data_IF_046766092031
#
_entry.id   IF_046766092031
#
_cell.length_a   1.000
_cell.length_b   1.000
_cell.length_c   1.000
_cell.angle_alpha   90.00
_cell.angle_beta   90.00
_cell.angle_gamma   90.00
#
_symmetry.space_group_name_H-M   'P 1'
#
loop_
_entity.id
_entity.type
_entity.pdbx_description
1 polymer ?
#
# COMPACT_ATOMS: atom_id res chain seq x y z
N UNK A 1 30.42 16.27 16.31
CA UNK A 1 31.22 17.30 14.88
C UNK A 1 31.66 16.40 14.13
N UNK A 2 31.03 16.00 12.82
CA UNK A 2 30.99 14.88 11.91
C UNK A 2 31.70 15.62 10.85
N UNK A 3 33.08 14.66 9.88
CA UNK A 3 33.50 15.67 9.46
C UNK A 3 32.84 15.50 7.57
N UNK A 4 32.72 16.83 7.01
CA UNK A 4 32.13 17.14 6.00
C UNK A 4 32.96 16.49 4.97
N UNK A 5 32.25 15.46 4.42
CA UNK A 5 32.33 14.72 3.13
C UNK A 5 32.43 15.17 1.94
N UNK A 6 33.85 15.77 1.44
CA UNK A 6 33.78 16.41 0.36
C UNK A 6 33.01 15.80 -0.51
N UNK A 7 32.20 16.27 -1.70
CA UNK A 7 31.78 15.45 -2.74
C UNK A 7 32.36 15.13 -3.70
N UNK A 8 32.74 13.36 -3.57
CA UNK A 8 33.34 13.07 -4.88
C UNK A 8 32.87 13.58 -6.02
N UNK A 9 34.20 13.70 -6.86
CA UNK A 9 34.60 14.11 -8.13
C UNK A 9 33.18 13.92 -9.18
N UNK A 10 33.00 12.66 -9.13
CA UNK A 10 31.76 12.05 -9.44
C UNK A 10 30.39 12.53 -9.30
N UNK A 11 30.31 13.35 -8.60
CA UNK A 11 29.05 14.17 -8.33
C UNK A 11 29.01 15.80 -8.63
N UNK A 12 30.40 16.22 -8.42
CA UNK A 12 30.62 17.53 -9.33
C UNK A 12 30.03 17.46 -11.02
N UNK A 13 31.01 15.64 -11.16
CA UNK A 13 30.91 16.03 -13.38
C UNK A 13 29.39 15.16 -13.26
N UNK A 14 29.20 14.82 -13.02
CA UNK A 14 27.17 14.49 -13.07
C UNK A 14 26.76 15.76 -12.94
N UNK A 15 26.81 16.69 -12.18
CA UNK A 15 26.00 17.90 -11.94
C UNK A 15 26.43 18.85 -13.20
N UNK A 16 27.48 19.00 -13.65
CA UNK A 16 28.41 19.70 -14.35
C UNK A 16 27.57 18.91 -16.18
N UNK A 17 27.41 17.61 -15.94
CA UNK A 17 26.29 17.27 -17.28
C UNK A 17 24.86 17.16 -17.36
N UNK A 18 24.36 17.63 -16.61
CA UNK A 18 22.68 17.19 -16.03
C UNK A 18 22.45 19.25 -16.56
N UNK A 19 23.09 20.38 -16.08
CA UNK A 19 23.45 21.20 -16.19
C UNK A 19 23.48 21.58 -17.78
N UNK A 20 24.61 20.87 -18.35
CA UNK A 20 24.58 21.25 -19.98
C UNK A 20 23.51 20.62 -20.57
N UNK A 21 22.72 19.77 -20.02
CA UNK A 21 21.85 18.89 -20.65
C UNK A 21 20.35 19.76 -20.66
N UNK A 22 20.40 20.27 -19.39
CA UNK A 22 19.17 21.37 -19.69
C UNK A 22 19.49 22.46 -19.97
N UNK A 23 20.40 23.13 -20.40
CA UNK A 23 20.58 24.26 -21.05
C UNK A 23 20.45 23.71 -22.19
N UNK A 24 20.72 22.67 -22.94
CA UNK A 24 20.45 22.12 -24.49
C UNK A 24 19.12 21.83 -24.51
N UNK A 25 18.46 21.18 -23.56
CA UNK A 25 17.27 21.49 -23.62
C UNK A 25 16.53 22.63 -23.71
N UNK A 26 16.75 24.00 -23.18
CA UNK A 26 15.85 24.97 -23.10
C UNK A 26 16.06 25.38 -24.04
N UNK A 27 17.20 25.36 -24.87
CA UNK A 27 17.42 26.14 -26.45
C UNK A 27 17.15 25.20 -26.99
N UNK A 28 16.69 24.28 -27.37
CA UNK A 28 16.22 23.30 -28.37
C UNK A 28 14.68 23.83 -28.09
N UNK A 29 13.69 23.81 -27.23
CA UNK A 29 12.36 24.48 -26.98
C UNK A 29 12.02 25.89 -27.39
N UNK A 30 13.19 26.46 -26.79
CA UNK A 30 13.27 27.75 -26.81
C UNK A 30 13.16 28.39 -28.56
N UNK A 31 14.13 27.60 -29.42
CA UNK A 31 14.65 27.88 -31.17
C UNK A 31 12.90 26.78 -31.84
N UNK A 32 12.38 25.67 -31.11
CA UNK A 32 11.15 25.10 -31.73
C UNK A 32 9.79 26.22 -31.80
N UNK A 33 10.00 27.12 -30.54
CA UNK A 33 9.06 28.05 -30.02
C UNK A 33 8.92 29.03 -31.25
N UNK A 34 10.36 29.41 -31.29
CA UNK A 34 10.44 30.74 -32.43
C UNK A 34 10.58 29.73 -34.00
N UNK A 35 10.63 28.84 -34.27
CA UNK A 35 10.52 28.28 -35.46
C UNK A 35 12.01 28.71 -36.29
N UNK A 36 13.03 28.39 -35.52
CA UNK A 36 14.35 28.18 -35.71
C UNK A 36 14.78 26.71 -36.26
N UNK A 37 15.47 26.98 -37.09
CA UNK A 37 16.84 25.70 -37.38
C UNK A 37 16.78 24.67 -36.34
N UNK A 38 17.26 23.96 -35.79
CA UNK A 38 17.38 22.56 -34.54
C UNK A 38 19.36 22.64 -34.23
N UNK A 39 19.95 23.33 -35.82
CA UNK A 39 21.36 23.42 -35.55
C UNK A 39 22.04 24.70 -35.39
N UNK A 40 21.01 25.89 -35.43
CA UNK A 40 21.78 26.77 -35.65
C UNK A 40 22.13 27.06 -33.87
N UNK A 41 23.61 26.90 -33.32
CA UNK A 41 24.13 27.71 -32.34
C UNK A 41 23.31 29.02 -32.24
N UNK A 42 23.44 29.86 -31.21
CA UNK A 42 23.29 30.60 -30.89
C UNK A 42 24.53 32.18 -31.24
N UNK A 43 24.45 32.06 -32.91
CA UNK A 43 25.26 33.21 -33.60
C UNK A 43 25.45 34.36 -33.07
N UNK A 44 26.79 34.85 -32.89
CA UNK A 44 26.65 36.91 -32.55
C UNK A 44 26.16 37.68 -33.95
N UNK A 45 25.68 36.75 -35.01
CA UNK A 45 25.36 37.34 -35.33
C UNK A 45 24.10 37.94 -35.94
N UNK A 46 23.17 37.37 -35.54
CA UNK A 46 21.93 37.32 -35.10
C UNK A 46 21.61 38.87 -34.98
N UNK A 47 20.49 39.69 -35.03
CA UNK A 47 20.17 41.18 -34.64
C UNK A 47 19.97 40.93 -33.55
N UNK A 48 19.72 41.89 -32.22
CA UNK A 48 19.67 41.94 -30.92
C UNK A 48 18.76 41.78 -30.65
N UNK A 49 17.16 42.54 -31.46
CA UNK A 49 16.13 42.18 -31.80
C UNK A 49 15.61 40.56 -31.07
N UNK A 50 16.50 39.69 -32.28
CA UNK A 50 16.16 38.04 -32.20
C UNK A 50 16.74 37.65 -31.43
N UNK A 51 17.90 38.28 -31.06
CA UNK A 51 18.78 37.57 -29.87
C UNK A 51 18.01 37.30 -28.90
N UNK A 52 17.34 39.04 -28.19
CA UNK A 52 16.51 39.24 -26.83
C UNK A 52 15.29 37.79 -27.54
N UNK A 53 14.81 37.88 -28.07
CA UNK A 53 13.27 37.01 -28.31
C UNK A 53 13.89 35.54 -27.80
N UNK A 54 15.15 34.83 -28.60
CA UNK A 54 15.58 33.57 -28.16
C UNK A 54 16.35 33.62 -26.65
N UNK A 55 16.91 34.62 -26.20
CA UNK A 55 16.68 34.62 -24.58
C UNK A 55 15.63 34.42 -23.71
N UNK A 56 14.61 35.50 -24.59
CA UNK A 56 13.60 34.79 -23.41
C UNK A 56 12.50 33.84 -23.62
N UNK A 57 12.56 33.08 -24.95
CA UNK A 57 12.40 31.43 -25.28
C UNK A 57 13.05 30.64 -24.09
N UNK A 58 14.17 30.87 -23.83
CA UNK A 58 14.83 29.98 -23.41
C UNK A 58 15.04 30.27 -21.45
N UNK A 59 14.76 31.45 -21.14
CA UNK A 59 13.75 31.93 -20.33
C UNK A 59 13.03 31.05 -19.75
N UNK A 60 11.80 30.99 -21.20
CA UNK A 60 10.62 30.31 -20.49
C UNK A 60 10.95 29.01 -20.32
N UNK A 61 11.05 28.76 -21.08
CA UNK A 61 11.56 27.16 -21.27
C UNK A 61 11.95 26.60 -19.95
N UNK A 62 13.35 27.36 -19.66
CA UNK A 62 14.05 27.13 -18.29
C UNK A 62 13.21 26.89 -17.01
N UNK A 63 11.94 28.11 -16.91
CA UNK A 63 11.40 28.09 -15.86
C UNK A 63 9.76 26.86 -16.03
N UNK A 64 9.65 26.14 -17.61
CA UNK A 64 9.06 24.90 -17.52
C UNK A 64 9.73 23.92 -16.94
N UNK A 65 10.82 23.97 -17.19
CA UNK A 65 11.45 22.99 -16.69
C UNK A 65 11.80 22.89 -15.20
N UNK A 66 12.03 23.76 -14.70
CA UNK A 66 12.07 24.11 -13.19
C UNK A 66 10.74 23.72 -12.44
N UNK A 67 8.89 24.20 -13.29
CA UNK A 67 7.99 24.30 -12.87
C UNK A 67 8.08 22.38 -12.95
N UNK A 68 8.44 21.30 -13.98
CA UNK A 68 8.35 20.00 -14.20
C UNK A 68 9.52 19.32 -13.48
N UNK A 69 10.11 19.83 -12.74
CA UNK A 69 10.76 19.14 -11.88
C UNK A 69 10.92 19.14 -10.62
N UNK A 70 10.11 20.17 -10.56
CA UNK A 70 9.26 20.25 -9.21
C UNK A 70 7.84 19.41 -8.61
N UNK A 71 7.15 19.15 -9.96
CA UNK A 71 6.30 18.14 -9.99
C UNK A 71 6.81 16.95 -9.97
N UNK A 72 8.30 16.46 -10.43
CA UNK A 72 8.58 15.08 -10.41
C UNK A 72 9.26 14.99 -8.77
N UNK A 73 9.61 15.63 -8.40
CA UNK A 73 10.13 15.80 -7.04
C UNK A 73 8.91 15.58 -6.00
N UNK A 74 8.04 15.86 -6.37
CA UNK A 74 7.02 15.98 -5.27
C UNK A 74 6.39 14.18 -5.61
N UNK A 75 6.35 14.16 -6.97
CA UNK A 75 5.93 12.57 -7.31
C UNK A 75 7.49 11.32 -6.47
N UNK A 76 8.69 11.58 -6.41
CA UNK A 76 9.51 11.09 -6.42
C UNK A 76 9.46 10.58 -4.56
N UNK A 77 9.22 12.16 -3.94
CA UNK A 77 9.38 12.39 -2.49
C UNK A 77 7.68 11.39 -2.05
N UNK A 78 7.07 11.48 -2.59
CA UNK A 78 5.52 10.74 -2.22
C UNK A 78 5.71 8.71 -2.11
N UNK A 79 6.81 8.47 -3.49
CA UNK A 79 7.25 7.85 -3.82
C UNK A 79 8.12 6.62 -2.87
N UNK A 80 9.05 7.37 -2.44
CA UNK A 80 9.87 7.36 -1.12
C UNK A 80 8.76 7.33 -0.09
N UNK A 81 7.81 7.99 0.65
CA UNK A 81 6.92 7.94 1.12
C UNK A 81 6.01 6.37 1.82
N UNK A 82 6.00 6.31 0.06
CA UNK A 82 4.92 4.40 -0.20
C UNK A 82 5.77 3.67 -0.11
N UNK A 83 7.22 3.97 0.16
CA UNK A 83 8.19 3.12 0.25
C UNK A 83 8.57 2.95 2.21
N UNK A 84 8.24 3.85 2.60
CA UNK A 84 8.55 4.09 3.94
C UNK A 84 9.71 5.11 4.73
N UNK A 85 10.11 5.32 3.73
CA UNK A 85 11.02 6.89 4.46
C UNK A 85 10.21 8.11 4.53
N UNK A 86 10.67 8.61 5.83
CA UNK A 86 10.16 9.44 7.20
C UNK A 86 10.82 10.76 6.11
N UNK A 87 10.31 12.03 6.96
CA UNK A 87 10.65 13.23 6.23
C UNK A 87 12.22 13.56 6.98
N UNK A 88 12.67 13.30 7.84
CA UNK A 88 14.22 12.85 7.98
C UNK A 88 15.00 12.03 6.46
N UNK A 89 14.50 11.17 6.13
CA UNK A 89 15.04 10.66 5.09
C UNK A 89 14.68 11.65 3.55
N UNK A 90 13.86 11.52 3.36
CA UNK A 90 13.27 12.68 2.48
C UNK A 90 14.39 13.81 2.36
N UNK A 91 13.96 14.62 3.63
CA UNK A 91 15.28 15.56 3.79
C UNK A 91 16.68 15.20 3.70
N UNK A 92 16.82 14.71 4.28
CA UNK A 92 18.47 14.45 3.49
C UNK A 92 18.74 14.49 2.31
N UNK A 93 18.06 13.78 1.45
CA UNK A 93 18.36 13.00 -0.07
C UNK A 93 17.91 14.28 -0.76
N UNK A 94 17.03 15.38 -0.33
CA UNK A 94 16.68 16.23 -0.80
C UNK A 94 17.26 17.57 -0.57
N UNK A 95 18.48 17.28 0.40
CA UNK A 95 19.49 18.13 0.79
C UNK A 95 18.99 19.26 1.66
N UNK A 96 17.71 18.93 2.66
CA UNK A 96 17.08 20.01 3.41
C UNK A 96 16.67 19.48 4.64
N UNK A 97 16.31 20.60 5.62
CA UNK A 97 15.95 19.85 7.12
C UNK A 97 14.80 19.36 6.52
N UNK A 98 14.22 18.18 7.75
CA UNK A 98 13.22 17.49 7.94
C UNK A 98 11.94 18.56 7.88
N UNK A 99 11.61 19.83 8.87
CA UNK A 99 10.74 20.59 8.53
C UNK A 99 10.93 21.00 7.07
N UNK A 100 11.79 21.47 6.18
CA UNK A 100 12.11 21.92 5.16
C UNK A 100 11.13 20.76 4.25
N UNK A 101 11.31 19.62 4.30
CA UNK A 101 10.62 18.63 3.51
C UNK A 101 9.10 18.17 3.78
N UNK A 102 9.13 18.77 5.25
CA UNK A 102 7.53 18.79 5.40
C UNK A 102 6.75 19.91 4.95
N UNK A 103 7.33 20.82 5.41
CA UNK A 103 6.86 22.27 4.60
C UNK A 103 6.13 22.07 2.79
N UNK A 104 7.44 21.16 2.43
CA UNK A 104 7.76 20.95 0.91
C UNK A 104 6.48 20.01 0.72
N UNK A 105 6.09 18.97 1.21
CA UNK A 105 5.64 17.64 0.68
C UNK A 105 4.58 17.70 1.92
N UNK A 106 3.58 18.35 2.07
CA UNK A 106 3.11 17.89 2.95
C UNK A 106 2.01 16.64 2.81
N UNK A 107 1.68 15.93 4.23
CA UNK A 107 0.66 14.78 4.32
C UNK A 107 1.46 13.50 3.63
N UNK A 108 3.03 13.40 4.15
CA UNK A 108 4.07 11.75 3.88
C UNK A 108 4.27 11.59 4.68
N UNK A 109 3.90 12.07 6.25
CA UNK A 109 4.22 11.13 6.89
C UNK A 109 3.13 10.05 7.61
N UNK A 110 1.80 10.25 7.26
CA UNK A 110 0.90 8.87 7.18
C UNK A 110 1.26 8.18 6.43
N UNK A 111 1.83 7.97 5.15
CA UNK A 111 2.59 6.81 3.92
C UNK A 111 3.59 5.65 4.75
N UNK A 112 4.47 6.83 4.89
CA UNK A 112 5.93 5.85 6.13
C UNK A 112 5.46 5.42 7.46
N UNK A 113 4.56 6.09 7.82
CA UNK A 113 4.16 5.35 9.02
C UNK A 113 3.32 4.04 8.89
N UNK A 114 2.73 4.14 7.85
CA UNK A 114 1.69 2.79 7.36
C UNK A 114 2.28 1.46 6.61
N UNK A 115 3.52 1.80 5.86
CA UNK A 115 4.07 1.08 5.41
C UNK A 115 5.59 0.63 7.02
N UNK A 116 5.72 1.69 7.81
CA UNK A 116 6.74 1.27 8.47
C UNK A 116 5.89 0.07 9.44
N UNK A 117 4.98 0.30 9.93
CA UNK A 117 3.86 -0.63 10.91
C UNK A 117 3.58 -2.22 9.89
N UNK A 118 3.22 -1.91 8.44
CA UNK A 118 3.12 -3.30 7.73
C UNK A 118 4.94 -4.08 7.84
N UNK A 119 5.72 -3.46 7.18
CA UNK A 119 6.94 -4.04 7.53
C UNK A 119 7.09 -4.64 9.02
N UNK A 120 6.69 -4.09 10.12
CA UNK A 120 7.31 -4.36 11.43
C UNK A 120 5.95 -5.50 11.55
N UNK A 121 4.94 -5.56 11.51
CA UNK A 121 4.14 -6.72 11.37
C UNK A 121 4.53 -7.93 10.45
N UNK A 122 4.60 -7.85 9.15
CA UNK A 122 5.09 -8.63 8.53
C UNK A 122 6.58 -9.29 9.27
N UNK A 123 7.39 -8.97 9.46
CA UNK A 123 9.09 -9.42 10.12
C UNK A 123 8.70 -9.90 11.37
N UNK A 124 7.74 -9.61 11.78
CA UNK A 124 6.90 -10.52 13.67
C UNK A 124 6.00 -11.59 13.27
N UNK A 125 4.94 -11.81 12.14
CA UNK A 125 4.00 -12.80 11.82
C UNK A 125 4.41 -13.04 10.31
N UNK A 126 4.95 -12.47 9.13
CA UNK A 126 4.77 -13.13 8.07
C UNK A 126 4.81 -14.50 8.18
N UNK A 127 5.77 -15.23 8.57
CA UNK A 127 5.80 -16.88 8.92
C UNK A 127 4.65 -17.62 9.07
N UNK A 128 4.50 -17.15 9.90
CA UNK A 128 3.03 -17.45 10.50
C UNK A 128 1.89 -17.54 9.31
N UNK A 129 1.49 -16.18 9.15
CA UNK A 129 0.51 -15.86 7.92
C UNK A 129 0.62 -16.59 6.44
N UNK A 130 1.46 -16.81 6.22
CA UNK A 130 1.81 -17.79 5.18
C UNK A 130 1.72 -19.05 5.48
N UNK A 131 2.11 -19.89 6.70
CA UNK A 131 1.74 -21.30 7.20
C UNK A 131 0.09 -21.33 7.00
N UNK A 132 -0.40 -20.30 7.86
CA UNK A 132 -2.14 -20.12 8.27
C UNK A 132 -2.75 -20.41 6.54
N UNK A 133 -2.01 -19.48 5.63
CA UNK A 133 -2.64 -19.34 4.56
C UNK A 133 -2.44 -20.49 3.67
N UNK A 134 -1.57 -21.17 3.69
CA UNK A 134 -1.24 -22.70 2.92
C UNK A 134 -2.41 -23.81 3.44
N UNK A 135 -2.82 -23.77 5.08
CA UNK A 135 -3.25 -24.35 5.82
C UNK A 135 -4.54 -24.22 5.23
N UNK A 136 -5.13 -22.87 4.78
CA UNK A 136 -6.45 -22.77 4.27
C UNK A 136 -6.42 -23.38 3.25
N UNK A 137 -5.51 -22.94 1.93
CA UNK A 137 -6.05 -23.29 0.36
C UNK A 137 -5.54 -24.89 0.46
N UNK A 138 -5.09 -25.87 1.34
CA UNK A 138 -5.04 -27.12 1.42
C UNK A 138 -6.36 -27.69 1.60
N UNK A 139 -7.11 -26.54 2.87
CA UNK A 139 -7.99 -27.05 2.79
C UNK A 139 -9.22 -26.91 1.98
N UNK A 140 -9.28 -25.93 1.13
CA UNK A 140 -9.93 -25.31 -0.03
C UNK A 140 -9.71 -26.37 -1.06
N UNK A 141 -8.68 -26.74 -1.01
CA UNK A 141 -8.38 -28.05 -2.34
C UNK A 141 -9.13 -29.06 -2.22
N UNK A 142 -9.42 -29.81 -1.62
CA UNK A 142 -10.29 -30.65 -1.03
C UNK A 142 -11.78 -30.08 -1.79
N UNK A 143 -12.34 -29.13 -1.74
CA UNK A 143 -13.37 -28.91 -2.27
C UNK A 143 -12.96 -28.48 -4.13
N UNK A 144 -13.75 -29.59 -4.81
CA UNK A 144 -14.21 -29.35 -6.13
C UNK A 144 -14.87 -27.96 -6.72
N UNK A 145 -14.13 -26.98 -7.75
CA UNK A 145 -14.50 -25.83 -8.52
C UNK A 145 -14.51 -24.86 -7.59
N UNK A 146 -13.58 -24.20 -6.92
CA UNK A 146 -13.49 -23.27 -6.17
C UNK A 146 -12.57 -22.20 -7.10
N UNK A 147 -13.22 -21.18 -7.93
CA UNK A 147 -12.41 -20.65 -9.49
C UNK A 147 -11.54 -19.27 -8.85
N UNK A 148 -11.44 -18.95 -7.66
CA UNK A 148 -10.49 -18.27 -6.73
C UNK A 148 -9.18 -18.76 -6.32
N UNK A 149 -9.46 -19.83 -6.05
CA UNK A 149 -8.33 -20.82 -5.89
C UNK A 149 -7.08 -20.98 -6.40
N UNK A 150 -6.97 -20.91 -7.90
CA UNK A 150 -5.64 -21.16 -8.61
C UNK A 150 -5.37 -19.22 -8.51
N UNK A 151 -6.03 -18.46 -8.10
CA UNK A 151 -5.10 -17.01 -8.02
C UNK A 151 -4.42 -17.13 -6.72
N UNK A 152 -4.84 -17.29 -5.69
CA UNK A 152 -4.26 -17.07 -4.40
C UNK A 152 -3.44 -18.54 -4.43
N UNK A 153 -3.30 -19.55 -4.73
CA UNK A 153 -1.64 -19.97 -5.10
C UNK A 153 -1.27 -19.05 -5.77
N UNK A 154 -1.09 -18.35 -6.76
CA UNK A 154 -0.69 -17.65 -7.72
C UNK A 154 0.21 -16.53 -6.81
N UNK A 155 -0.61 -15.52 -5.73
CA UNK A 155 -0.36 -14.90 -5.32
C UNK A 155 0.42 -15.29 -3.84
N UNK A 156 0.00 -15.90 -3.48
CA UNK A 156 1.01 -17.11 -2.23
C UNK A 156 2.52 -17.37 -2.60
N UNK A 157 2.83 -18.17 -4.23
CA UNK A 157 3.91 -18.27 -5.21
C UNK A 157 4.44 -16.80 -5.31
N UNK A 158 4.41 -15.70 -5.83
CA UNK A 158 4.71 -14.34 -6.28
C UNK A 158 4.99 -13.65 -4.53
N UNK A 159 4.33 -13.72 -3.24
CA UNK A 159 4.67 -13.22 -2.55
C UNK A 159 5.94 -14.19 -1.94
N UNK A 160 6.06 -15.46 -1.90
CA UNK A 160 7.46 -15.75 -1.57
C UNK A 160 8.81 -15.81 -2.16
N UNK A 161 8.24 -15.28 -3.50
CA UNK A 161 9.58 -15.31 -4.45
C UNK A 161 9.28 -13.34 -4.34
N UNK A 162 9.02 -12.84 -3.70
CA UNK A 162 8.97 -11.36 -3.72
C UNK A 162 10.28 -11.08 -2.97
N UNK A 163 10.93 -10.12 -3.32
CA UNK A 163 12.33 -9.79 -2.68
C UNK A 163 11.83 -8.92 -1.35
N UNK A 164 12.57 -8.73 -0.99
CA UNK A 164 12.21 -7.63 0.16
C UNK A 164 11.41 -6.41 0.21
N UNK A 165 11.95 -5.62 -0.71
CA UNK A 165 11.53 -4.68 -0.92
C UNK A 165 10.20 -4.31 -1.79
N UNK A 166 9.98 -6.02 -2.11
CA UNK A 166 8.46 -5.99 -2.87
C UNK A 166 7.49 -6.60 -2.44
N UNK A 167 7.74 -7.49 -1.14
CA UNK A 167 6.93 -8.00 -0.24
C UNK A 167 5.81 -7.71 0.18
N UNK A 168 5.56 -6.40 0.66
CA UNK A 168 4.62 -5.90 1.11
C UNK A 168 3.64 -5.54 0.12
N UNK A 169 4.33 -5.40 -1.71
CA UNK A 169 3.09 -4.96 -2.29
C UNK A 169 2.76 -6.12 -2.46
N UNK A 170 3.20 -7.45 -3.12
CA UNK A 170 2.93 -8.31 -3.07
C UNK A 170 1.80 -9.18 -1.87
N UNK A 171 2.25 -9.09 -0.50
CA UNK A 171 1.49 -8.68 0.57
C UNK A 171 -0.41 -8.30 0.05
N UNK A 172 -0.03 -6.86 -0.24
CA UNK A 172 -1.09 -6.52 -0.28
C UNK A 172 -2.17 -6.74 -1.73
N UNK A 173 -1.45 -7.17 -2.83
CA UNK A 173 -2.17 -7.96 -3.75
C UNK A 173 -3.10 -9.25 -3.42
N UNK A 174 -2.63 -9.66 -2.54
CA UNK A 174 -2.90 -10.73 -2.15
C UNK A 174 -3.83 -10.87 -0.91
N UNK A 175 -4.09 -9.87 -0.05
CA UNK A 175 -4.81 -9.63 1.07
C UNK A 175 -6.03 -8.96 -0.06
N UNK A 176 -6.35 -8.24 -0.69
CA UNK A 176 -6.79 -7.62 -1.75
C UNK A 176 -7.73 -8.91 -2.61
N UNK A 177 -6.82 -9.75 -3.24
CA UNK A 177 -7.65 -11.08 -3.87
C UNK A 177 -8.21 -11.96 -2.59
N UNK A 178 -7.61 -12.29 -1.43
CA UNK A 178 -8.14 -13.22 -0.21
C UNK A 178 -8.90 -12.58 -0.19
N UNK A 179 -9.64 -11.24 0.18
CA UNK A 179 -10.55 -10.22 0.53
C UNK A 179 -12.07 -10.47 -0.76
N UNK A 180 -11.40 -10.50 -1.87
CA UNK A 180 -12.79 -10.36 -3.27
C UNK A 180 -13.04 -11.80 -2.87
N UNK A 181 -11.84 -12.84 -2.64
CA UNK A 181 -12.57 -14.48 -2.64
C UNK A 181 -13.68 -14.72 -1.24
N UNK A 182 -13.51 -13.99 -0.54
CA UNK A 182 -14.51 -14.25 0.41
C UNK A 182 -15.66 -13.43 0.64
N UNK A 183 -15.94 -12.48 -0.17
CA UNK A 183 -16.87 -11.98 -0.58
C UNK A 183 -17.78 -12.34 -1.62
N UNK A 184 -16.81 -12.51 -2.96
CA UNK A 184 -17.79 -13.25 -3.86
C UNK A 184 -17.80 -14.41 -4.28
N UNK A 185 -18.01 -15.79 -2.77
CA UNK A 185 -18.10 -16.78 -2.44
C UNK A 185 -19.45 -16.61 -2.07
N UNK A 186 -20.14 -17.53 -3.11
CA UNK A 186 -21.93 -17.77 -2.65
C UNK A 186 -21.63 -18.49 -1.04
N UNK A 187 -22.95 -18.28 -0.68
CA UNK A 187 -22.73 -19.04 0.63
C UNK A 187 -23.22 -20.44 0.57
N UNK A 188 -22.68 -21.33 0.87
CA UNK A 188 -22.31 -22.64 0.07
C UNK A 188 -23.98 -23.41 1.32
N UNK A 189 -24.41 -24.12 0.52
CA UNK A 189 -25.98 -25.35 0.35
C UNK A 189 -25.11 -25.91 1.53
N UNK A 190 -23.94 -26.60 1.20
CA UNK A 190 -23.25 -27.42 2.52
C UNK A 190 -21.96 -26.54 3.18
N UNK A 191 -22.40 -26.90 4.49
CA UNK A 191 -21.65 -26.97 5.83
C UNK A 191 -19.79 -27.14 5.60
N UNK A 192 -19.78 -27.69 5.16
CA UNK A 192 -18.29 -28.17 4.87
C UNK A 192 -17.71 -27.18 4.19
N UNK A 193 -18.08 -26.62 2.43
CA UNK A 193 -17.29 -25.50 1.68
C UNK A 193 -17.23 -23.81 2.15
N UNK A 194 -17.72 -23.62 3.51
CA UNK A 194 -18.00 -22.02 4.66
C UNK A 194 -16.72 -21.96 4.95
N UNK A 195 -15.66 -23.27 5.54
CA UNK A 195 -14.95 -22.86 6.48
C UNK A 195 -13.52 -22.45 5.89
N UNK A 196 -13.10 -22.61 5.07
CA UNK A 196 -11.96 -22.07 4.33
C UNK A 196 -12.06 -20.63 4.32
N UNK A 197 -13.37 -20.42 3.35
CA UNK A 197 -13.32 -18.57 3.49
C UNK A 197 -13.43 -18.09 4.64
N UNK A 198 -14.40 -18.62 5.94
CA UNK A 198 -14.65 -17.73 7.15
C UNK A 198 -12.93 -17.79 7.49
N UNK A 199 -11.87 -18.70 7.32
CA UNK A 199 -10.80 -18.31 7.73
C UNK A 199 -9.63 -17.43 6.85
N UNK A 200 -10.17 -17.87 6.06
CA UNK A 200 -9.54 -16.64 5.01
C UNK A 200 -9.79 -15.20 4.84
N UNK A 201 -11.06 -14.72 5.26
CA UNK A 201 -12.11 -13.75 6.14
C UNK A 201 -10.99 -13.07 7.10
N UNK A 202 -10.61 -13.91 8.33
CA UNK A 202 -10.31 -13.53 9.60
C UNK A 202 -8.91 -13.36 9.35
N UNK A 203 -8.18 -13.96 8.66
CA UNK A 203 -6.90 -13.83 8.44
C UNK A 203 -6.46 -12.56 7.88
N UNK A 204 -6.88 -12.54 6.41
CA UNK A 204 -7.10 -11.20 5.68
C UNK A 204 -7.72 -10.08 6.86
N UNK A 205 -8.57 -9.86 7.33
CA UNK A 205 -8.97 -8.70 8.20
C UNK A 205 -7.36 -8.66 9.63
N UNK A 206 -7.35 -9.85 10.11
CA UNK A 206 -6.10 -9.74 10.63
C UNK A 206 -4.76 -9.06 9.97
N UNK A 207 -4.34 -9.61 9.25
CA UNK A 207 -3.45 -8.68 8.51
C UNK A 207 -3.56 -7.14 7.94
N UNK A 208 -5.04 -6.98 7.89
CA UNK A 208 -5.22 -5.60 7.46
C UNK A 208 -5.33 -5.05 9.00
N UNK A 209 -6.05 -4.87 9.90
CA UNK A 209 -6.14 -4.21 11.15
C UNK A 209 -5.01 -4.22 11.87
N UNK A 210 -3.77 -4.42 11.65
CA UNK A 210 -2.10 -3.85 12.55
C UNK A 210 -2.14 -3.08 11.44
N UNK A 211 -2.03 -3.11 9.82
CA UNK A 211 -1.57 -2.17 9.09
C UNK A 211 -2.39 -0.95 9.41
N UNK A 212 -4.00 -1.25 9.37
CA UNK A 212 -4.61 -0.33 9.98
C UNK A 212 -5.09 0.92 10.96
N UNK A 213 -3.85 0.39 11.56
CA UNK A 213 -4.62 0.77 13.31
C UNK A 213 -4.11 2.19 13.51
N UNK A 214 -3.67 2.83 12.53
CA UNK A 214 -4.11 4.72 12.83
C UNK A 214 -4.24 5.19 11.07
N UNK A 215 -4.82 4.90 10.14
CA UNK A 215 -5.07 5.02 9.00
C UNK A 215 -6.36 4.70 8.28
N UNK A 216 -7.21 5.64 7.67
CA UNK A 216 -8.20 5.18 7.21
C UNK A 216 -8.47 4.11 5.75
N UNK A 217 -8.70 3.16 6.63
CA UNK A 217 -8.72 1.28 5.80
C UNK A 217 -10.12 1.53 5.88
N UNK A 218 -10.89 1.63 4.68
CA UNK A 218 -12.25 1.51 4.92
C UNK A 218 -12.91 0.16 5.12
N UNK A 219 -11.69 -0.54 4.96
CA UNK A 219 -12.16 -2.41 5.81
C UNK A 219 -12.16 -2.55 7.31
N UNK A 220 -11.70 -1.53 7.39
CA UNK A 220 -11.80 -1.12 9.10
C UNK A 220 -12.15 -0.44 9.96
N UNK A 221 -13.59 -0.05 9.76
CA UNK A 221 -13.91 0.99 10.44
C UNK A 221 -13.97 0.80 12.27
N UNK A 222 -12.93 1.45 12.46
CA UNK A 222 -12.83 1.44 14.28
C UNK A 222 -13.86 2.06 14.78
N UNK A 223 -15.07 2.65 14.75
CA UNK A 223 -16.34 2.46 15.04
C UNK A 223 -16.84 1.59 16.15
N UNK A 224 -16.19 1.77 17.47
CA UNK A 224 -16.92 0.97 18.12
C UNK A 224 -18.39 0.43 17.95
N UNK A 225 -18.81 -0.91 17.49
CA UNK A 225 -19.90 -1.18 17.35
C UNK A 225 -20.01 -2.30 18.90
N UNK A 226 -21.34 -1.91 19.25
CA UNK A 226 -21.72 -2.98 20.23
C UNK A 226 -21.87 -4.04 19.47
N UNK A 227 -21.70 -5.18 20.17
CA UNK A 227 -22.41 -6.61 19.93
C UNK A 227 -23.98 -6.46 20.11
N UNK A 228 -24.42 -7.15 18.35
CA UNK A 228 -25.74 -7.04 18.39
C UNK A 228 -26.82 -8.12 18.74
N UNK A 229 -26.07 -8.19 19.81
CA UNK A 229 -26.73 -9.46 20.49
C UNK A 229 -27.39 -8.98 21.76
N UNK A 230 -29.19 -9.00 22.04
CA UNK A 230 -29.74 -8.09 23.04
C UNK A 230 -29.33 -8.14 24.49
N UNK A 231 -28.91 -7.67 25.33
CA UNK A 231 -28.07 -7.10 26.53
C UNK A 231 -26.70 -7.72 26.69
N UNK A 232 -25.70 -7.56 25.46
CA UNK A 232 -24.72 -7.56 25.35
C UNK A 232 -23.74 -6.20 25.33
N UNK A 233 -23.36 -6.24 26.54
CA UNK A 233 -22.67 -4.23 26.75
C UNK A 233 -21.14 -4.52 26.36
N UNK A 234 -20.78 -6.00 25.45
CA UNK A 234 -19.64 -6.04 24.89
C UNK A 234 -19.00 -5.56 23.73
N UNK A 235 -17.83 -4.67 23.61
CA UNK A 235 -17.80 -4.65 22.08
C UNK A 235 -17.43 -5.23 20.95
N UNK A 236 -18.05 -5.44 19.64
CA UNK A 236 -17.95 -6.29 18.81
C UNK A 236 -16.17 -6.53 18.57
N UNK A 237 -16.08 -7.75 18.28
CA UNK A 237 -14.59 -8.20 18.03
C UNK A 237 -14.75 -8.61 16.47
N UNK A 238 -15.51 -9.06 15.90
CA UNK A 238 -16.32 -9.33 14.70
C UNK A 238 -17.20 -8.97 14.02
N UNK A 239 -17.72 -9.01 12.63
CA UNK A 239 -19.20 -8.95 12.11
C UNK A 239 -19.09 -10.35 11.07
N UNK A 240 -20.46 -10.48 11.82
CA UNK A 240 -20.55 -12.07 11.42
C UNK A 240 -21.75 -12.11 9.87
N UNK A 241 -21.12 -12.65 8.98
CA UNK A 241 -22.78 -12.74 7.42
C UNK A 241 -23.33 -14.02 8.56
N UNK A 242 -24.87 -14.07 8.56
CA UNK A 242 -25.87 -14.79 9.02
C UNK A 242 -26.52 -15.58 8.03
N UNK A 243 -26.40 -16.38 7.38
CA UNK A 243 -27.77 -16.56 6.32
C UNK A 243 -28.86 -16.66 6.71
N UNK A 244 -29.25 -17.36 7.76
CA UNK A 244 -30.55 -17.41 8.18
C UNK A 244 -31.26 -16.00 8.71
N UNK A 245 -30.50 -14.92 8.82
CA UNK A 245 -31.04 -13.61 8.73
C UNK A 245 -31.16 -12.69 7.75
N UNK A 246 -31.25 -13.74 6.52
CA UNK A 246 -31.72 -13.00 5.14
C UNK A 246 -30.10 -12.32 4.68
N UNK A 247 -28.74 -12.73 5.11
CA UNK A 247 -27.60 -12.52 4.93
C UNK A 247 -27.22 -10.55 5.35
N UNK A 248 -27.75 -10.45 6.56
CA UNK A 248 -27.46 -9.48 7.54
C UNK A 248 -26.41 -9.70 7.63
N UNK A 249 -25.84 -8.58 8.24
CA UNK A 249 -24.03 -8.72 8.64
C UNK A 249 -24.56 -8.61 10.18
N UNK A 250 -24.02 -9.22 11.55
CA UNK A 250 -24.26 -8.91 12.73
C UNK A 250 -22.84 -8.89 13.19
N UNK A 251 -22.92 -7.71 13.89
CA UNK A 251 -21.60 -7.40 14.68
C UNK A 251 -21.56 -8.44 16.17
N UNK A 252 -20.38 -8.73 16.67
CA UNK A 252 -20.38 -10.10 17.40
C UNK A 252 -19.37 -9.12 18.33
N UNK A 253 -19.60 -9.89 19.76
CA UNK A 253 -18.68 -9.83 20.80
C UNK A 253 -17.60 -11.14 20.65
N UNK A 254 -16.92 -11.62 21.51
CA UNK A 254 -15.95 -12.60 21.42
C UNK A 254 -16.41 -13.89 21.87
N UNK A 255 -16.93 -14.04 22.82
CA UNK A 255 -18.27 -14.97 23.39
C UNK A 255 -19.73 -15.57 22.41
N UNK A 256 -20.23 -14.04 21.81
CA UNK A 256 -21.23 -14.65 21.27
C UNK A 256 -20.71 -14.92 19.13
N UNK A 257 -19.45 -14.66 19.01
CA UNK A 257 -18.94 -14.92 17.73
C UNK A 257 -18.62 -16.11 17.55
N UNK A 258 -18.11 -16.73 19.03
CA UNK A 258 -17.42 -18.20 19.14
C UNK A 258 -18.66 -19.08 19.11
N UNK A 259 -19.91 -18.89 19.70
CA UNK A 259 -21.07 -19.56 19.74
C UNK A 259 -21.68 -19.43 18.11
N UNK A 260 -21.93 -18.05 17.42
CA UNK A 260 -22.67 -18.24 16.55
C UNK A 260 -21.62 -18.69 15.60
N UNK A 261 -20.10 -18.99 14.98
CA UNK A 261 -19.33 -19.50 14.14
C UNK A 261 -19.45 -20.91 14.52
N UNK A 262 -20.17 -21.62 15.80
CA UNK A 262 -19.95 -23.26 15.65
C UNK A 262 -21.05 -23.53 14.55
N UNK A 263 -22.28 -22.63 14.34
CA UNK A 263 -23.13 -22.93 13.00
C UNK A 263 -21.97 -22.76 11.65
N UNK A 264 -21.69 -23.75 11.02
CA UNK A 264 -21.35 -23.78 9.95
C UNK A 264 -21.50 -22.35 8.47
N UNK A 265 -23.28 -22.43 8.62
CA UNK A 265 -23.29 -20.80 8.06
C UNK A 265 -22.83 -19.88 8.16
N UNK A 266 -22.49 -19.69 8.98
CA UNK A 266 -22.17 -18.15 9.81
C UNK A 266 -20.65 -17.68 9.23
N UNK A 267 -20.53 -16.76 9.06
CA UNK A 267 -18.42 -17.02 8.63
C UNK A 267 -18.25 -15.37 8.95
N UNK A 268 -17.32 -14.65 9.80
CA UNK A 268 -16.67 -13.59 9.65
C UNK A 268 -16.33 -12.86 8.31
N UNK A 269 -17.05 -11.96 8.24
CA UNK A 269 -16.66 -10.57 7.00
C UNK A 269 -15.45 -9.88 7.53
N UNK A 270 -15.94 -9.30 8.54
CA UNK A 270 -15.13 -8.30 9.03
C UNK A 270 -14.67 -8.68 10.73
N UNK A 271 -13.10 -8.12 10.63
CA UNK A 271 -12.89 -8.21 12.33
C UNK A 271 -12.33 -6.83 12.39
N UNK A 272 -13.00 -6.21 13.36
CA UNK A 272 -12.80 -4.83 14.66
C UNK A 272 -11.49 -5.42 15.13
N UNK A 273 -11.29 -6.29 15.75
CA UNK A 273 -10.09 -7.09 16.67
C UNK A 273 -9.77 -7.97 16.05
N UNK A 274 -8.81 -8.09 15.13
CA UNK A 274 -8.32 -9.48 14.69
C UNK A 274 -7.44 -10.60 14.94
N UNK A 275 -6.29 -9.87 16.25
CA UNK A 275 -5.76 -10.72 16.93
C UNK A 275 -7.30 -11.37 17.82
N UNK A 276 -7.97 -11.17 17.97
CA UNK A 276 -9.15 -12.02 18.65
C UNK A 276 -9.91 -12.52 17.68
N UNK A 277 -10.47 -11.92 16.52
CA UNK A 277 -11.11 -12.55 15.84
C UNK A 277 -10.39 -14.35 15.21
N UNK A 278 -8.42 -14.48 15.19
CA UNK A 278 -8.23 -15.76 14.93
C UNK A 278 -8.26 -16.69 15.74
N UNK A 279 -8.60 -15.96 17.52
CA UNK A 279 -8.28 -16.51 18.31
C UNK A 279 -9.72 -17.47 18.45
N UNK A 280 -11.05 -16.49 18.27
CA UNK A 280 -12.43 -16.21 18.07
C UNK A 280 -12.59 -18.08 17.23
N UNK A 281 -12.21 -17.76 16.23
CA UNK A 281 -12.16 -19.02 14.71
C UNK A 281 -11.73 -20.26 15.35
N UNK A 282 -10.26 -19.97 16.06
CA UNK A 282 -9.57 -21.17 16.23
C UNK A 282 -10.24 -22.07 17.81
N UNK A 283 -10.72 -21.23 18.54
CA UNK A 283 -11.50 -22.01 20.14
C UNK A 283 -12.87 -22.53 19.14
N UNK A 284 -13.57 -22.15 17.91
CA UNK A 284 -14.63 -22.76 17.51
C UNK A 284 -14.63 -23.56 17.19
N UNK A 285 -13.17 -23.89 16.36
CA UNK A 285 -12.92 -24.91 15.30
C UNK A 285 -12.13 -26.23 15.46
N UNK A 286 -11.91 -26.21 17.14
CA UNK A 286 -10.89 -27.03 17.91
C UNK A 286 -9.26 -26.96 17.76
N UNK A 287 -8.33 -26.35 18.29
CA UNK A 287 -6.95 -25.85 18.57
C UNK A 287 -6.15 -26.66 17.62
N UNK A 288 -6.67 -27.06 16.40
CA UNK A 288 -5.61 -27.73 15.22
C UNK A 288 -4.75 -27.01 14.37
N UNK A 289 -4.80 -25.64 14.81
CA UNK A 289 -4.26 -24.57 13.69
C UNK A 289 -3.24 -23.96 14.32
N UNK A 290 -2.85 -24.10 15.64
CA UNK A 290 -1.52 -23.06 16.36
C UNK A 290 -0.85 -24.46 17.13
#
# INVERSE_FOLDING_TARGET
>A
MHPFDTPTTDVVEQRAKLTAAIEQLAWTVGRETLELEPDAEPRSDLPDADLRQLWLAALTSLLAIRDSAEQLSASAALSAAQRGADYPAIGEAAGMTRQGARRKWPGLAGLAGHRQRKLTWWNTRGDQFIECFRTILAMAERQPGLPWLANLHTRLAELEQASPAQRLDALDMMLVDAHAAALNASPPSDSTTGRPIGLLAALTADAYAYAATNGHSLLITRDAKACGTHDCTRDAVVELLSPDSGHQTLPAGRQHAVEALRHTANRIVTAYQPDVALSVFAETHGNRLM
#
